data_IF_098941531464
#
_entry.id   IF_098941531464
#
_cell.length_a   1.000
_cell.length_b   1.000
_cell.length_c   1.000
_cell.angle_alpha   90.00
_cell.angle_beta   90.00
_cell.angle_gamma   90.00
#
_symmetry.space_group_name_H-M   'P 1'
#
loop_
_entity.id
_entity.type
_entity.pdbx_description
1 polymer ?
#
# COMPACT_ATOMS: atom_id res chain seq x y z
N UNK A 1 -3.33 -24.22 -5.59
CA UNK A 1 -3.37 -22.70 -6.15
C UNK A 1 -3.48 -21.56 -4.81
N UNK A 2 -2.12 -20.43 -4.88
CA UNK A 2 -1.86 -19.48 -4.02
C UNK A 2 -2.88 -18.41 -3.26
N UNK A 3 -3.56 -18.92 -2.78
CA UNK A 3 -4.66 -18.24 -2.59
C UNK A 3 -4.30 -16.45 -2.27
N UNK A 4 -4.89 -15.52 -3.35
CA UNK A 4 -4.81 -13.71 -3.24
C UNK A 4 -6.04 -13.42 -2.57
N UNK A 5 -5.15 -12.61 -1.46
CA UNK A 5 -6.47 -12.33 -0.69
C UNK A 5 -6.37 -10.34 -1.01
N UNK A 6 -7.07 -9.45 -0.34
CA UNK A 6 -7.58 -8.19 -0.65
C UNK A 6 -7.53 -7.52 0.67
N UNK A 7 -7.14 -6.40 0.64
CA UNK A 7 -7.22 -5.67 1.87
C UNK A 7 -7.52 -3.90 1.25
N UNK A 8 -8.37 -3.47 2.08
CA UNK A 8 -8.85 -2.28 1.39
C UNK A 8 -8.63 -1.06 2.26
N UNK A 9 -8.46 0.34 2.03
CA UNK A 9 -7.82 1.10 3.31
C UNK A 9 -8.49 2.61 2.59
N UNK A 10 -8.83 3.56 2.99
CA UNK A 10 -9.73 4.54 2.90
C UNK A 10 -8.93 5.60 3.71
N UNK A 11 -9.23 7.06 3.32
CA UNK A 11 -9.22 8.18 3.83
C UNK A 11 -8.93 9.64 3.25
N UNK A 12 -9.32 10.43 3.84
CA UNK A 12 -9.07 11.96 3.33
C UNK A 12 -7.03 12.47 3.34
N UNK A 13 -7.02 12.78 2.37
CA UNK A 13 -5.52 13.26 2.70
C UNK A 13 -5.50 14.68 1.84
N UNK A 14 -4.15 15.11 2.21
CA UNK A 14 -3.81 16.63 1.82
C UNK A 14 -2.94 16.33 0.54
N UNK A 15 -2.53 16.94 -0.36
CA UNK A 15 -1.91 16.55 -1.70
C UNK A 15 -0.73 17.63 -1.63
N UNK A 16 0.30 18.15 -2.28
CA UNK A 16 1.18 18.79 -2.18
C UNK A 16 1.23 20.37 -2.54
N UNK A 17 -0.05 20.35 -3.00
CA UNK A 17 -0.65 21.76 -3.53
C UNK A 17 -1.52 21.80 -2.84
N UNK A 18 -2.01 21.37 -1.60
CA UNK A 18 -2.94 21.76 -0.40
C UNK A 18 -4.55 21.09 -0.56
N UNK A 19 -4.78 20.48 -1.77
CA UNK A 19 -5.96 20.12 -2.01
C UNK A 19 -6.65 18.88 -1.27
N UNK A 20 -7.80 18.73 -0.57
CA UNK A 20 -8.46 17.73 0.11
C UNK A 20 -9.25 16.72 -0.81
N UNK A 21 -8.73 15.48 -0.88
CA UNK A 21 -8.71 14.39 -1.58
C UNK A 21 -8.99 13.26 -0.90
N UNK A 22 -10.35 12.67 -0.88
CA UNK A 22 -10.60 11.28 -0.57
C UNK A 22 -9.71 9.73 -2.00
N UNK A 23 -9.43 9.18 -0.82
CA UNK A 23 -8.59 8.10 -1.54
C UNK A 23 -8.72 7.07 -0.95
N UNK A 24 -9.38 5.83 -2.27
CA UNK A 24 -9.42 4.42 -1.65
C UNK A 24 -8.08 3.38 -2.55
N UNK A 25 -8.09 2.82 -2.01
CA UNK A 25 -7.08 2.01 -2.31
C UNK A 25 -7.80 0.20 -1.86
N UNK A 26 -7.40 -0.88 -2.79
CA UNK A 26 -7.47 -2.00 -2.69
C UNK A 26 -6.29 -2.99 -2.58
N UNK A 27 -5.66 -3.20 -2.23
CA UNK A 27 -4.42 -4.10 -2.31
C UNK A 27 -4.60 -5.21 -2.94
N UNK A 28 -4.25 -6.17 -3.53
CA UNK A 28 -4.13 -7.49 -3.28
C UNK A 28 -2.85 -7.90 -3.10
N UNK A 29 -2.21 -8.97 -2.77
CA UNK A 29 -1.39 -9.50 -1.44
C UNK A 29 -1.72 -10.62 -1.34
N UNK A 30 -0.47 -11.93 -1.70
CA UNK A 30 -0.31 -13.51 -1.24
C UNK A 30 1.07 -13.61 -0.30
N UNK A 31 0.42 -14.67 0.59
CA UNK A 31 1.74 -15.44 1.19
C UNK A 31 2.56 -15.80 0.38
N UNK A 32 3.51 -15.00 0.59
CA UNK A 32 5.22 -15.74 -0.20
C UNK A 32 6.15 -16.69 0.61
N UNK A 33 6.07 -16.56 2.10
CA UNK A 33 6.57 -16.98 2.48
C UNK A 33 5.68 -16.98 4.45
N UNK A 34 5.60 -18.46 3.96
CA UNK A 34 4.09 -18.94 5.34
C UNK A 34 4.87 -18.82 7.11
N UNK A 35 6.29 -19.45 6.92
CA UNK A 35 7.35 -19.03 7.92
C UNK A 35 7.49 -18.05 8.57
N UNK A 36 7.84 -16.51 7.59
CA UNK A 36 7.81 -15.10 7.70
C UNK A 36 6.64 -14.65 8.19
N UNK A 37 5.23 -15.04 7.13
CA UNK A 37 3.67 -14.56 8.19
C UNK A 37 3.65 -15.14 9.03
N UNK A 38 4.22 -15.78 9.86
CA UNK A 38 3.50 -16.23 11.07
C UNK A 38 4.59 -15.92 12.13
N UNK A 39 5.77 -15.85 12.36
CA UNK A 39 6.58 -16.16 13.30
C UNK A 39 7.74 -14.60 13.19
N UNK A 40 7.48 -13.75 12.23
CA UNK A 40 8.45 -12.83 11.77
C UNK A 40 7.53 -11.18 12.59
N UNK A 41 6.28 -11.24 12.41
CA UNK A 41 5.56 -9.93 12.40
C UNK A 41 4.02 -10.91 13.47
N UNK A 42 3.97 -10.02 15.23
CA UNK A 42 2.79 -10.45 15.53
C UNK A 42 1.46 -10.08 14.92
N UNK A 43 1.30 -9.75 13.85
CA UNK A 43 0.11 -9.43 12.88
C UNK A 43 0.54 -9.30 11.71
N UNK A 44 0.99 -9.90 10.92
CA UNK A 44 1.05 -9.90 9.57
C UNK A 44 -0.10 -8.72 8.99
N UNK A 45 -1.22 -8.72 9.24
CA UNK A 45 -2.57 -8.01 8.62
C UNK A 45 -2.43 -6.69 9.28
N UNK A 46 -2.45 -6.50 10.26
CA UNK A 46 -1.66 -5.02 10.68
C UNK A 46 -0.84 -4.57 10.39
N UNK A 47 0.38 -5.31 10.21
CA UNK A 47 1.64 -4.85 9.68
C UNK A 47 1.39 -4.18 8.24
N UNK A 48 0.59 -4.98 7.31
CA UNK A 48 -0.27 -4.69 5.92
C UNK A 48 -0.76 -3.58 5.99
N UNK A 49 -1.33 -3.04 7.10
CA UNK A 49 -2.97 -2.10 7.09
C UNK A 49 -2.00 -0.67 7.46
N UNK A 50 -0.70 -0.90 8.38
CA UNK A 50 -0.13 0.32 8.61
C UNK A 50 0.68 0.59 7.46
N UNK A 51 1.59 -0.33 6.99
CA UNK A 51 2.69 -0.27 5.75
C UNK A 51 1.53 0.75 4.33
N UNK A 52 0.39 0.46 4.10
CA UNK A 52 -0.62 0.67 3.24
C UNK A 52 -1.03 1.90 3.69
N UNK A 53 -1.28 2.58 4.63
CA UNK A 53 -1.62 3.76 4.51
C UNK A 53 -0.58 4.65 5.00
N UNK A 54 0.90 3.79 5.59
CA UNK A 54 1.63 5.05 5.57
C UNK A 54 2.45 5.21 3.98
N UNK A 55 2.77 4.13 3.28
CA UNK A 55 2.42 4.61 1.54
C UNK A 55 2.08 5.49 0.68
N UNK A 56 0.51 5.64 1.43
CA UNK A 56 -0.74 6.06 0.80
C UNK A 56 -0.22 7.17 0.94
N UNK A 57 0.40 7.87 2.29
CA UNK A 57 -0.04 8.68 2.87
C UNK A 57 1.46 9.67 1.96
N UNK A 58 2.13 8.96 1.98
CA UNK A 58 3.45 9.56 1.38
C UNK A 58 3.44 10.32 0.00
N UNK A 59 2.98 9.23 -0.91
CA UNK A 59 3.11 9.13 -2.10
C UNK A 59 1.59 10.05 -2.52
N UNK A 60 0.32 9.96 -1.35
CA UNK A 60 -0.63 10.85 -2.18
C UNK A 60 0.00 12.71 -1.14
N UNK A 61 0.83 12.58 -0.45
CA UNK A 61 1.32 14.12 0.09
C UNK A 61 2.25 14.77 -0.90
N UNK A 62 3.17 13.77 -1.41
CA UNK A 62 4.35 14.06 -2.60
C UNK A 62 3.84 14.40 -3.94
N UNK A 63 2.24 14.47 -4.18
CA UNK A 63 1.91 14.18 -5.81
C UNK A 63 0.84 15.34 -5.75
N UNK A 64 0.89 16.26 -6.67
CA UNK A 64 -0.52 17.24 -7.04
C UNK A 64 -1.87 16.62 -7.37
N UNK A 65 -3.10 17.34 -7.25
CA UNK A 65 -4.04 16.91 -7.38
C UNK A 65 -4.43 16.53 -9.16
N UNK A 66 -3.33 17.02 -9.96
CA UNK A 66 -3.96 16.58 -11.00
C UNK A 66 -2.90 15.25 -11.11
N UNK A 67 -1.80 15.20 -10.67
CA UNK A 67 -1.36 13.75 -10.46
C UNK A 67 -2.03 12.50 -9.88
N UNK A 68 -2.83 12.58 -9.09
CA UNK A 68 -4.04 11.91 -8.10
C UNK A 68 -5.44 11.65 -8.93
N UNK A 69 -5.39 12.46 -10.21
CA UNK A 69 -6.59 12.90 -10.57
C UNK A 69 -6.66 12.31 -12.13
N UNK A 70 -5.63 12.07 -12.64
CA UNK A 70 -5.59 11.84 -14.48
C UNK A 70 -4.48 11.04 -14.61
N UNK A 71 -3.17 10.95 -15.66
CA UNK A 71 -2.12 9.99 -15.87
C UNK A 71 -1.28 9.80 -14.81
N UNK A 72 -1.12 10.79 -14.74
CA UNK A 72 -0.04 10.09 -12.89
C UNK A 72 -0.24 9.34 -11.91
N UNK A 73 -1.92 8.91 -12.14
CA UNK A 73 -2.84 7.68 -10.77
C UNK A 73 -1.79 6.53 -11.55
N UNK A 74 -1.69 6.33 -12.40
CA UNK A 74 -1.21 4.51 -13.05
C UNK A 74 0.69 4.68 -12.54
N UNK A 75 0.91 6.18 -12.34
CA UNK A 75 2.21 5.77 -11.94
C UNK A 75 2.84 5.81 -10.42
N UNK A 76 1.78 6.51 -9.70
CA UNK A 76 0.91 6.89 -8.17
C UNK A 76 0.88 5.54 -7.85
N UNK A 77 0.37 4.84 -8.43
CA UNK A 77 -0.13 2.94 -8.13
C UNK A 77 0.92 1.78 -7.86
N UNK A 78 2.07 2.41 -9.02
CA UNK A 78 3.17 1.96 -9.50
C UNK A 78 3.97 2.19 -7.76
N UNK A 79 4.20 3.56 -7.36
CA UNK A 79 4.99 3.71 -6.67
C UNK A 79 4.56 3.15 -5.03
N UNK A 80 3.12 3.27 -5.17
CA UNK A 80 2.66 2.76 -3.91
C UNK A 80 2.43 1.57 -3.82
N UNK A 81 2.82 0.75 -4.94
CA UNK A 81 2.94 -0.93 -4.82
C UNK A 81 4.62 -1.14 -4.31
N UNK A 82 5.52 -0.38 -4.92
CA UNK A 82 7.22 -0.36 -4.95
C UNK A 82 7.24 -0.07 -3.19
N UNK A 83 6.76 0.81 -2.75
CA UNK A 83 6.84 1.39 -1.59
C UNK A 83 6.35 0.49 -0.31
N UNK A 84 4.46 0.02 -0.82
CA UNK A 84 4.52 -1.47 0.05
C UNK A 84 5.01 -2.14 0.09
N UNK A 85 5.60 -2.81 -0.78
CA UNK A 85 6.32 -4.06 -0.75
C UNK A 85 7.83 -3.77 0.26
N UNK A 86 8.56 -2.82 -0.09
CA UNK A 86 9.82 -2.63 0.76
C UNK A 86 9.16 -2.54 2.21
N UNK A 87 8.02 -1.99 2.33
CA UNK A 87 7.96 -1.71 4.23
C UNK A 87 7.28 -3.44 4.69
N UNK A 88 6.94 -4.03 3.52
CA UNK A 88 6.60 -5.53 3.64
C UNK A 88 7.37 -6.17 4.15
N UNK A 89 8.41 -6.13 3.24
CA UNK A 89 10.19 -6.76 3.19
C UNK A 89 10.65 -6.22 4.53
N UNK A 90 10.96 -5.05 4.54
CA UNK A 90 11.44 -4.13 5.78
C UNK A 90 10.98 -5.28 7.17
N UNK A 91 9.79 -5.43 7.44
CA UNK A 91 9.18 -5.95 8.41
C UNK A 91 9.00 -7.14 8.93
N UNK A 92 9.78 -7.91 7.43
CA UNK A 92 9.86 -9.39 7.10
C UNK A 92 8.25 -10.06 7.25
N UNK A 93 7.13 -9.74 6.55
CA UNK A 93 5.95 -10.13 6.73
C UNK A 93 6.02 -10.92 6.23
N UNK A 94 6.70 -11.68 4.84
CA UNK A 94 6.39 -12.88 4.10
C UNK A 94 5.09 -13.10 3.57
N UNK A 95 5.14 -11.34 2.86
CA UNK A 95 3.80 -10.71 1.51
C UNK A 95 4.39 -10.39 0.92
N UNK A 96 3.80 -10.37 -0.44
CA UNK A 96 4.11 -10.27 -1.88
C UNK A 96 2.37 -9.56 -2.30
N UNK A 97 3.01 -8.38 -2.50
CA UNK A 97 2.32 -7.61 -3.05
C UNK A 97 1.68 -7.62 -4.53
N UNK A 98 0.43 -8.24 -5.13
CA UNK A 98 0.38 -8.47 -6.60
C UNK A 98 -0.06 -7.18 -7.35
N UNK A 99 -1.11 -6.33 -6.39
CA UNK A 99 -1.25 -5.66 -7.21
C UNK A 99 -2.24 -4.24 -6.35
N UNK A 100 -2.03 -3.17 -6.55
CA UNK A 100 -2.95 -1.78 -6.10
C UNK A 100 -3.46 -1.29 -7.04
#
# INVERSE_FOLDING_TARGET
MTNVRSAESSGQMLTQDENLVTVDLQVQYRVSNAEAYVLNVRDSNQALAFATDSALRHEVGSSSLDDVLTEGRAELAIRIEQRLQNFLRDYGAGLEVVRV
#
